data_IF_793715213925
#
_entry.id   IF_793715213925
#
_cell.length_a   1.000
_cell.length_b   1.000
_cell.length_c   1.000
_cell.angle_alpha   90.00
_cell.angle_beta   90.00
_cell.angle_gamma   90.00
#
_symmetry.space_group_name_H-M   'P 1'
#
loop_
_entity.id
_entity.type
_entity.pdbx_description
1 polymer ?
#
# COMPACT_ATOMS: atom_id res chain seq x y z
N UNK A 1 -68.89 -5.04 -37.93
CA UNK A 1 -67.86 -4.99 -38.51
C UNK A 1 -66.42 -3.30 -37.93
N UNK A 2 -67.34 -2.76 -37.91
CA UNK A 2 -66.03 -1.42 -36.61
C UNK A 2 -65.70 -1.79 -35.68
N UNK A 3 -66.55 -2.38 -35.30
CA UNK A 3 -66.33 -2.60 -33.25
C UNK A 3 -65.54 -4.10 -33.47
N UNK A 4 -65.62 -4.99 -33.98
CA UNK A 4 -64.56 -6.35 -34.44
C UNK A 4 -62.98 -5.55 -34.84
N UNK A 5 -63.23 -4.62 -35.96
CA UNK A 5 -62.06 -4.12 -35.78
C UNK A 5 -61.13 -3.34 -34.64
N UNK A 6 -61.58 -2.66 -33.87
CA UNK A 6 -61.31 -2.24 -32.71
C UNK A 6 -61.14 -3.03 -31.69
N UNK A 7 -61.76 -3.89 -31.43
CA UNK A 7 -61.05 -5.16 -31.26
C UNK A 7 -60.14 -5.91 -31.13
N UNK A 8 -60.23 -5.86 -32.38
CA UNK A 8 -59.04 -6.63 -32.63
C UNK A 8 -57.37 -5.64 -32.77
N UNK A 9 -57.46 -4.36 -32.87
CA UNK A 9 -56.43 -3.53 -33.08
C UNK A 9 -55.99 -3.25 -31.22
N UNK A 10 -57.44 -3.55 -30.43
CA UNK A 10 -56.78 -3.54 -28.76
C UNK A 10 -56.17 -4.44 -28.36
N UNK A 11 -56.45 -6.19 -28.96
CA UNK A 11 -55.88 -7.19 -28.76
C UNK A 11 -54.49 -7.46 -29.35
N UNK A 12 -54.00 -6.97 -30.42
CA UNK A 12 -52.87 -6.90 -31.23
C UNK A 12 -52.10 -5.85 -30.33
N UNK A 13 -52.60 -4.88 -29.77
CA UNK A 13 -52.14 -3.58 -28.83
C UNK A 13 -51.43 -4.54 -27.73
N UNK A 14 -52.17 -5.36 -26.48
CA UNK A 14 -52.00 -6.06 -25.45
C UNK A 14 -50.81 -7.29 -25.87
N UNK A 15 -51.36 -8.00 -27.06
CA UNK A 15 -50.19 -8.88 -27.38
C UNK A 15 -48.82 -8.27 -27.62
N UNK A 16 -48.50 -7.12 -28.05
CA UNK A 16 -47.48 -6.57 -28.45
C UNK A 16 -46.95 -6.00 -27.19
N UNK A 17 -47.77 -5.37 -25.94
CA UNK A 17 -47.10 -5.28 -25.12
C UNK A 17 -46.92 -6.27 -23.99
N UNK A 18 -47.54 -7.72 -24.33
CA UNK A 18 -47.16 -8.83 -23.46
C UNK A 18 -45.76 -8.97 -24.04
N UNK A 19 -45.45 -9.25 -25.04
CA UNK A 19 -44.16 -9.58 -25.61
C UNK A 19 -42.82 -8.69 -25.34
N UNK A 20 -43.13 -7.46 -25.24
CA UNK A 20 -42.17 -6.60 -24.79
C UNK A 20 -42.17 -7.02 -23.48
N UNK A 21 -42.71 -6.50 -22.13
CA UNK A 21 -43.25 -7.29 -20.90
C UNK A 21 -41.80 -8.24 -21.03
N UNK A 22 -42.37 -9.89 -21.04
CA UNK A 22 -41.86 -10.82 -21.58
C UNK A 22 -39.98 -10.61 -21.91
N UNK A 23 -39.78 -10.10 -22.74
CA UNK A 23 -38.50 -9.70 -23.73
C UNK A 23 -37.66 -9.13 -22.33
N UNK A 24 -38.09 -8.35 -22.12
CA UNK A 24 -37.57 -7.33 -20.29
C UNK A 24 -37.11 -8.19 -19.50
N UNK A 25 -38.40 -9.21 -19.04
CA UNK A 25 -38.15 -10.02 -17.42
C UNK A 25 -36.98 -11.18 -17.80
N UNK A 26 -37.22 -11.87 -19.46
CA UNK A 26 -35.82 -12.79 -19.63
C UNK A 26 -34.92 -12.14 -19.56
N UNK A 27 -33.99 -10.59 -20.21
CA UNK A 27 -33.30 -9.88 -20.24
C UNK A 27 -32.84 -9.51 -18.50
N UNK A 28 -33.85 -9.22 -17.23
CA UNK A 28 -33.54 -8.82 -15.86
C UNK A 28 -32.85 -10.17 -15.58
N UNK A 29 -33.91 -11.12 -16.02
CA UNK A 29 -33.51 -12.98 -14.91
C UNK A 29 -32.12 -13.33 -15.67
N UNK A 30 -31.98 -12.83 -16.94
CA UNK A 30 -30.14 -13.24 -17.43
C UNK A 30 -29.42 -12.50 -16.86
N UNK A 31 -29.81 -11.07 -16.58
CA UNK A 31 -27.85 -10.60 -15.82
C UNK A 31 -28.39 -10.97 -14.15
N UNK A 32 -29.42 -11.21 -13.73
CA UNK A 32 -29.41 -11.57 -11.92
C UNK A 32 -28.70 -13.18 -12.21
N UNK A 33 -28.93 -13.66 -12.84
CA UNK A 33 -28.07 -15.09 -13.09
C UNK A 33 -26.45 -15.03 -13.61
N UNK A 34 -26.38 -14.18 -14.12
CA UNK A 34 -24.81 -13.61 -14.62
C UNK A 34 -24.10 -12.89 -13.51
N UNK A 35 -24.86 -12.58 -12.83
CA UNK A 35 -24.34 -11.46 -11.49
C UNK A 35 -24.32 -12.52 -10.59
N UNK A 36 -24.57 -13.67 -10.15
CA UNK A 36 -24.44 -14.80 -9.34
C UNK A 36 -23.43 -15.74 -9.52
N UNK A 37 -23.03 -16.03 -11.19
CA UNK A 37 -21.98 -16.07 -11.16
C UNK A 37 -21.03 -15.69 -11.29
N UNK A 38 -20.97 -14.38 -11.59
CA UNK A 38 -19.41 -13.94 -11.37
C UNK A 38 -18.80 -13.64 -9.61
N UNK A 39 -20.65 -13.45 -8.93
CA UNK A 39 -20.38 -13.33 -6.90
C UNK A 39 -19.85 -15.16 -7.21
N UNK A 40 -19.97 -15.68 -7.40
CA UNK A 40 -19.76 -17.17 -7.16
C UNK A 40 -18.07 -17.39 -7.87
N UNK A 41 -18.29 -16.51 -8.59
CA UNK A 41 -16.93 -17.26 -8.99
C UNK A 41 -15.21 -15.93 -8.02
N UNK A 42 -16.05 -14.96 -7.96
CA UNK A 42 -14.77 -14.36 -6.56
C UNK A 42 -15.04 -15.21 -5.68
N UNK A 43 -16.34 -15.56 -4.43
CA UNK A 43 -16.15 -16.16 -3.46
C UNK A 43 -15.35 -17.59 -3.63
N UNK A 44 -15.44 -18.06 -4.55
CA UNK A 44 -14.91 -19.91 -5.12
C UNK A 44 -13.05 -19.53 -5.27
N UNK A 45 -13.14 -18.76 -6.29
CA UNK A 45 -11.58 -18.85 -6.65
C UNK A 45 -10.78 -17.69 -5.99
N UNK A 46 -11.60 -16.74 -5.37
CA UNK A 46 -10.46 -15.71 -5.48
C UNK A 46 -10.17 -15.32 -2.88
N UNK A 47 -11.53 -16.12 -2.42
CA UNK A 47 -11.78 -16.07 -1.46
C UNK A 47 -11.51 -17.30 -0.39
N UNK A 48 -11.38 -18.19 -1.22
CA UNK A 48 -11.21 -19.66 -0.70
C UNK A 48 -12.09 -20.10 -0.03
N UNK A 49 -13.67 -19.50 0.11
CA UNK A 49 -14.50 -20.25 0.38
C UNK A 49 -15.80 -20.67 -0.58
N UNK A 50 -15.50 -22.00 -1.00
CA UNK A 50 -16.11 -22.90 -1.89
C UNK A 50 -17.63 -23.17 -1.57
N UNK A 51 -17.63 -23.31 0.14
CA UNK A 51 -18.31 -23.17 0.31
C UNK A 51 -19.45 -22.69 0.64
N UNK A 52 -19.24 -21.22 0.69
CA UNK A 52 -20.58 -19.55 0.68
C UNK A 52 -20.57 -19.42 -0.83
N UNK A 53 -21.79 -19.31 -1.08
CA UNK A 53 -21.64 -18.88 -2.82
C UNK A 53 -23.55 -18.50 -2.46
N UNK A 54 -23.71 -17.46 -3.44
CA UNK A 54 -25.06 -16.76 -3.85
C UNK A 54 -25.88 -18.07 -4.34
N UNK A 55 -27.43 -17.88 -4.51
CA UNK A 55 -28.30 -18.18 -5.53
C UNK A 55 -29.33 -17.54 -5.30
N UNK A 56 -30.38 -17.89 -6.01
CA UNK A 56 -31.37 -17.41 -6.69
C UNK A 56 -33.03 -18.17 -6.17
N UNK A 57 -33.66 -18.10 -5.44
CA UNK A 57 -34.47 -18.60 -5.09
C UNK A 57 -36.03 -17.37 -5.73
N UNK A 58 -36.63 -18.64 -6.83
CA UNK A 58 -38.21 -18.05 -6.88
C UNK A 58 -39.48 -18.61 -6.30
N UNK A 59 -39.97 -17.63 -5.51
CA UNK A 59 -40.95 -17.93 -4.11
C UNK A 59 -42.16 -18.03 -5.21
N UNK A 60 -42.81 -18.91 -5.60
CA UNK A 60 -44.52 -19.42 -5.27
C UNK A 60 -44.44 -18.61 -7.20
N UNK A 61 -45.25 -19.55 -7.49
CA UNK A 61 -46.46 -20.08 -9.13
C UNK A 61 -46.30 -18.55 -9.18
N UNK A 62 -46.88 -17.51 -9.05
CA UNK A 62 -47.49 -15.73 -9.25
C UNK A 62 -46.33 -14.44 -8.93
N UNK A 63 -45.54 -14.99 -8.29
CA UNK A 63 -44.97 -13.65 -8.20
C UNK A 63 -43.29 -13.48 -8.46
N UNK A 64 -43.02 -12.64 -9.51
CA UNK A 64 -41.99 -12.23 -10.08
C UNK A 64 -40.79 -11.55 -9.22
N UNK A 65 -40.27 -12.24 -7.80
CA UNK A 65 -39.54 -11.50 -7.07
C UNK A 65 -38.31 -12.37 -7.14
N UNK A 66 -36.72 -12.12 -7.89
CA UNK A 66 -35.62 -13.05 -7.58
C UNK A 66 -35.32 -13.11 -6.40
N UNK A 67 -35.45 -13.63 -5.45
CA UNK A 67 -34.45 -13.31 -3.59
C UNK A 67 -32.97 -14.00 -4.03
N UNK A 68 -32.43 -13.22 -3.88
CA UNK A 68 -30.83 -13.84 -3.86
C UNK A 68 -30.77 -14.41 -2.28
N UNK A 69 -30.40 -15.41 -2.37
CA UNK A 69 -30.32 -17.02 -1.10
C UNK A 69 -28.80 -16.83 -0.72
N UNK A 70 -27.91 -16.38 0.10
CA UNK A 70 -26.73 -16.86 0.50
C UNK A 70 -26.53 -18.49 1.14
N UNK A 71 -26.26 -18.94 0.13
CA UNK A 71 -25.59 -21.03 0.52
C UNK A 71 -24.66 -21.17 1.33
N UNK A 72 -24.30 -21.76 2.70
CA UNK A 72 -23.24 -22.77 3.29
C UNK A 72 -23.49 -23.95 2.92
N UNK A 73 -22.95 -24.83 2.47
CA UNK A 73 -22.82 -26.24 2.37
C UNK A 73 -24.22 -26.69 1.94
N UNK A 74 -24.60 -26.05 0.97
CA UNK A 74 -26.28 -26.35 0.36
C UNK A 74 -26.99 -26.16 1.33
N UNK A 75 -27.38 -25.44 2.25
CA UNK A 75 -28.01 -24.82 3.00
C UNK A 75 -28.01 -23.72 3.18
N UNK A 76 -29.37 -22.54 3.32
CA UNK A 76 -29.66 -21.87 3.62
C UNK A 76 -28.33 -21.29 4.98
N UNK A 77 -27.64 -20.41 4.20
CA UNK A 77 -26.55 -19.27 6.04
C UNK A 77 -27.57 -18.44 6.34
N UNK A 78 -27.94 -18.93 7.96
CA UNK A 78 -28.42 -17.99 8.45
C UNK A 78 -27.60 -16.86 9.36
N UNK A 79 -26.52 -17.54 9.56
CA UNK A 79 -25.60 -16.75 10.65
C UNK A 79 -24.05 -16.73 10.09
N UNK A 80 -24.00 -15.63 9.23
CA UNK A 80 -23.01 -14.68 8.22
C UNK A 80 -22.57 -14.14 9.64
N UNK A 81 -21.05 -14.38 9.71
CA UNK A 81 -20.26 -13.44 10.42
C UNK A 81 -20.50 -11.70 9.40
N UNK A 82 -19.78 -10.63 10.03
CA UNK A 82 -19.48 -9.28 9.63
C UNK A 82 -18.55 -9.28 8.62
N UNK A 83 -17.71 -10.47 8.54
CA UNK A 83 -16.45 -10.38 7.62
C UNK A 83 -17.28 -10.81 6.37
N UNK A 84 -17.72 -12.35 6.94
CA UNK A 84 -18.54 -12.88 5.18
C UNK A 84 -19.71 -12.10 4.21
N UNK A 85 -20.49 -10.91 5.32
CA UNK A 85 -21.22 -9.93 5.02
C UNK A 85 -20.74 -9.04 3.84
N UNK A 86 -19.93 -8.49 4.96
CA UNK A 86 -18.64 -7.28 4.18
C UNK A 86 -18.11 -8.22 2.68
N UNK A 87 -17.70 -9.13 2.30
CA UNK A 87 -16.94 -9.59 1.88
C UNK A 87 -18.08 -9.95 0.15
N UNK A 88 -19.40 -10.40 0.70
CA UNK A 88 -20.17 -10.71 -0.39
C UNK A 88 -20.68 -9.85 -0.62
N UNK A 89 -20.89 -8.61 -0.38
CA UNK A 89 -21.30 -7.19 -0.84
C UNK A 89 -20.22 -6.80 -1.56
N UNK A 90 -18.85 -6.79 -1.54
CA UNK A 90 -18.01 -6.57 -1.93
C UNK A 90 -17.47 -7.38 -3.36
N UNK A 91 -18.08 -8.33 -3.24
CA UNK A 91 -18.30 -9.59 -4.66
C UNK A 91 -19.09 -9.14 -5.27
N UNK A 92 -20.15 -8.68 -4.68
CA UNK A 92 -21.91 -7.98 -5.71
C UNK A 92 -21.41 -6.35 -6.41
N UNK A 93 -20.34 -5.82 -5.46
CA UNK A 93 -19.94 -4.41 -6.03
C UNK A 93 -19.43 -4.97 -7.29
N UNK A 94 -18.17 -5.51 -7.02
CA UNK A 94 -17.59 -6.21 -8.19
C UNK A 94 -18.26 -6.63 -9.69
N UNK A 95 -18.99 -7.48 -9.62
CA UNK A 95 -19.64 -8.05 -10.25
C UNK A 95 -20.42 -7.29 -11.10
N UNK A 96 -21.76 -6.04 -10.32
CA UNK A 96 -22.44 -4.84 -11.02
C UNK A 96 -21.44 -3.93 -12.01
N UNK A 97 -20.28 -3.29 -11.22
CA UNK A 97 -18.82 -2.70 -12.16
C UNK A 97 -19.07 -3.48 -13.54
N UNK A 98 -19.04 -4.82 -13.63
CA UNK A 98 -19.13 -5.52 -14.57
C UNK A 98 -20.22 -4.97 -16.19
N UNK A 99 -21.10 -4.77 -15.72
CA UNK A 99 -22.52 -4.36 -16.60
C UNK A 99 -22.54 -2.96 -16.81
N UNK A 100 -21.40 -2.21 -16.55
CA UNK A 100 -21.16 -1.02 -16.63
C UNK A 100 -20.60 -0.27 -17.92
N UNK A 101 -21.49 -0.03 -19.09
CA UNK A 101 -20.62 0.12 -19.55
C UNK A 101 -20.04 2.03 -19.85
N UNK A 102 -18.69 2.28 -20.69
CA UNK A 102 -18.27 3.50 -20.57
C UNK A 102 -17.61 3.82 -18.86
N UNK A 103 -16.91 3.33 -18.43
CA UNK A 103 -16.34 3.14 -17.62
C UNK A 103 -15.56 4.36 -17.33
N UNK A 104 -15.16 5.01 -18.04
CA UNK A 104 -14.21 6.45 -17.88
C UNK A 104 -15.30 7.57 -17.53
N UNK A 105 -16.57 7.14 -17.36
CA UNK A 105 -17.24 8.58 -16.46
C UNK A 105 -17.65 8.27 -15.23
N UNK A 106 -17.34 7.12 -14.71
CA UNK A 106 -17.68 6.79 -13.57
C UNK A 106 -16.38 7.00 -12.01
N UNK A 107 -16.44 7.28 -11.10
CA UNK A 107 -16.17 7.32 -9.87
C UNK A 107 -16.51 6.86 -8.80
N UNK A 108 -15.24 5.64 -8.48
CA UNK A 108 -15.42 4.63 -7.58
C UNK A 108 -14.82 5.52 -6.22
N UNK A 109 -15.80 5.01 -4.68
CA UNK A 109 -15.65 5.23 -3.37
C UNK A 109 -15.83 3.85 -3.29
N UNK A 110 -14.49 3.60 -2.62
CA UNK A 110 -14.50 1.86 -1.42
C UNK A 110 -14.14 2.68 -0.05
N UNK A 111 -14.86 2.59 0.91
CA UNK A 111 -14.36 2.50 2.26
C UNK A 111 -13.77 1.18 3.19
N UNK A 112 -13.02 1.21 3.65
CA UNK A 112 -12.11 0.32 4.30
C UNK A 112 -12.93 -1.15 3.90
N UNK A 113 -12.33 -1.79 3.01
CA UNK A 113 -12.92 -2.99 2.17
C UNK A 113 -12.14 -4.45 3.04
N UNK A 114 -12.02 -4.38 4.09
CA UNK A 114 -11.17 -5.11 4.80
C UNK A 114 -12.00 -5.41 6.23
N UNK A 115 -13.31 -4.19 6.63
CA UNK A 115 -13.62 -4.47 8.27
C UNK A 115 -13.64 -5.44 8.62
N UNK A 116 -13.59 -6.67 9.79
CA UNK A 116 -13.74 -7.79 10.41
C UNK A 116 -13.10 -8.39 9.79
N UNK A 117 -11.96 -8.75 8.05
CA UNK A 117 -11.66 -9.52 7.75
C UNK A 117 -10.55 -10.25 8.77
N UNK A 118 -10.17 -11.17 8.53
CA UNK A 118 -8.96 -12.32 8.79
C UNK A 118 -7.55 -11.20 7.65
N UNK A 119 -6.12 -11.36 8.54
CA UNK A 119 -5.08 -11.28 7.42
C UNK A 119 -5.04 -11.77 6.07
N UNK A 120 -6.13 -13.19 6.06
CA UNK A 120 -5.63 -14.31 4.70
C UNK A 120 -6.49 -13.74 3.82
N UNK A 121 -7.60 -12.47 4.02
CA UNK A 121 -8.03 -11.81 3.07
C UNK A 121 -7.81 -10.54 2.65
N UNK A 122 -6.82 -10.27 3.01
CA UNK A 122 -5.79 -9.18 2.99
C UNK A 122 -5.82 -8.89 1.39
N UNK A 123 -4.68 -9.82 0.80
CA UNK A 123 -4.12 -10.11 -0.20
C UNK A 123 -5.38 -10.25 -1.30
N UNK A 124 -6.55 -11.27 -0.94
CA UNK A 124 -7.75 -11.59 -2.21
C UNK A 124 -8.31 -9.35 -2.05
N UNK A 125 -8.38 -9.30 -1.32
CA UNK A 125 -9.04 -8.09 -1.81
C UNK A 125 -8.54 -6.62 -2.32
N UNK A 126 -7.39 -7.01 -2.04
CA UNK A 126 -6.25 -5.70 -2.82
C UNK A 126 -6.16 -6.70 -4.02
N UNK A 127 -5.96 -7.81 -4.27
CA UNK A 127 -5.48 -8.72 -5.99
C UNK A 127 -7.16 -8.28 -6.90
N UNK A 128 -7.85 -8.19 -6.27
CA UNK A 128 -9.64 -7.77 -7.07
C UNK A 128 -9.51 -6.55 -6.92
N UNK A 129 -9.34 -5.83 -5.91
CA UNK A 129 -8.94 -4.27 -6.24
C UNK A 129 -8.76 -3.67 -7.43
N UNK A 130 -7.07 -4.22 -7.25
CA UNK A 130 -5.99 -3.98 -8.46
C UNK A 130 -6.50 -4.44 -9.91
N UNK A 131 -6.78 -5.74 -9.99
CA UNK A 131 -7.37 -6.54 -11.38
C UNK A 131 -8.91 -5.84 -11.73
N UNK A 132 -10.10 -5.94 -10.80
CA UNK A 132 -11.24 -5.05 -11.43
C UNK A 132 -11.40 -3.96 -11.48
N UNK A 133 -10.59 -2.53 -10.65
CA UNK A 133 -10.53 -1.57 -10.20
C UNK A 133 -9.39 -0.46 -10.82
N UNK A 134 -8.32 -1.02 -10.53
CA UNK A 134 -6.98 -0.14 -10.60
C UNK A 134 -6.92 -0.02 -11.76
N UNK A 135 -6.64 -1.13 -12.40
CA UNK A 135 -5.99 -1.66 -13.67
C UNK A 135 -6.98 -0.80 -14.88
N UNK A 136 -8.15 -0.88 -14.46
CA UNK A 136 -9.20 -0.06 -15.67
C UNK A 136 -9.40 1.20 -15.22
N UNK A 137 -9.83 2.04 -16.64
CA UNK A 137 -9.53 3.39 -16.92
C UNK A 137 -10.90 3.88 -15.86
N UNK A 138 -11.29 4.08 -15.31
CA UNK A 138 -12.03 4.42 -14.15
C UNK A 138 -11.57 5.92 -14.21
N UNK A 139 -12.80 6.98 -14.17
CA UNK A 139 -12.25 8.71 -14.09
C UNK A 139 -11.93 9.02 -12.97
N UNK A 140 -12.21 8.53 -11.63
CA UNK A 140 -11.25 8.35 -10.31
C UNK A 140 -11.68 7.26 -9.70
N UNK A 141 -10.50 6.72 -8.96
CA UNK A 141 -10.83 5.98 -7.27
C UNK A 141 -10.22 6.27 -6.32
N UNK A 142 -10.85 6.07 -5.48
CA UNK A 142 -10.89 6.90 -4.12
C UNK A 142 -10.85 5.27 -2.75
N UNK A 143 -9.74 5.22 -2.21
CA UNK A 143 -10.03 3.82 -1.34
C UNK A 143 -9.89 4.84 0.03
N UNK A 144 -10.25 4.54 0.85
CA UNK A 144 -10.16 4.97 2.22
C UNK A 144 -9.92 3.74 3.19
N UNK A 145 -9.02 3.07 4.01
CA UNK A 145 -8.57 2.16 4.75
C UNK A 145 -8.01 2.69 5.78
N UNK A 146 -8.44 1.97 7.55
CA UNK A 146 -7.39 2.27 8.99
C UNK A 146 -6.55 1.19 8.88
N UNK A 147 -6.31 0.42 7.75
CA UNK A 147 -5.48 -1.03 8.23
C UNK A 147 -3.95 -0.55 7.06
N UNK A 148 -3.69 -0.92 7.94
CA UNK A 148 -1.87 -0.18 7.46
C UNK A 148 -0.70 -1.43 6.70
N UNK A 149 -1.56 -2.52 6.84
CA UNK A 149 -1.20 -3.55 6.25
C UNK A 149 -1.79 -3.68 4.39
N UNK A 150 -2.69 -3.20 4.47
CA UNK A 150 -3.77 -3.23 3.00
C UNK A 150 -3.02 -1.35 2.23
N UNK A 151 -3.03 -0.85 3.52
CA UNK A 151 -2.18 0.45 2.67
C UNK A 151 -0.90 0.07 2.25
N UNK A 152 0.19 -0.52 2.60
CA UNK A 152 1.28 -1.11 2.06
C UNK A 152 1.25 -1.87 0.51
N UNK A 153 -0.02 -2.77 0.78
CA UNK A 153 -0.48 -3.33 -0.85
C UNK A 153 -1.37 -2.42 -1.85
N UNK A 154 -1.98 -1.12 -0.93
CA UNK A 154 -2.51 -0.21 -2.01
C UNK A 154 -1.27 0.51 -2.88
N UNK A 155 -0.58 1.42 -1.77
CA UNK A 155 0.59 1.62 -2.72
C UNK A 155 1.39 1.14 -3.65
N UNK A 156 1.09 -0.19 -3.91
CA UNK A 156 2.04 -0.74 -5.27
C UNK A 156 0.43 -1.29 -6.21
N UNK A 157 -0.44 -0.53 -6.30
CA UNK A 157 -1.14 -0.47 -7.04
C UNK A 157 -0.85 -0.82 -8.79
N UNK A 158 -1.41 -1.60 -9.72
CA UNK A 158 -0.92 -1.65 -10.93
C UNK A 158 -1.60 -0.47 -11.85
N UNK A 159 -0.42 0.75 -12.32
CA UNK A 159 -1.35 1.67 -13.39
C UNK A 159 -2.34 1.12 -14.21
N UNK A 160 -3.49 1.61 -14.50
CA UNK A 160 -3.95 1.61 -15.80
C UNK A 160 -3.36 1.50 -17.08
N UNK A 161 -3.06 0.81 -18.42
CA UNK A 161 -2.60 0.49 -19.13
C UNK A 161 -1.69 1.54 -20.17
N UNK A 162 -2.70 2.42 -20.20
CA UNK A 162 -3.41 3.60 -21.24
C UNK A 162 -2.71 5.04 -20.49
N UNK A 163 -2.78 5.36 -19.15
CA UNK A 163 -2.77 6.24 -18.63
C UNK A 163 -0.97 6.57 -17.44
N UNK A 164 -0.33 6.94 -18.98
CA UNK A 164 1.05 7.77 -18.41
C UNK A 164 0.82 8.92 -17.11
N UNK A 165 0.15 9.73 -17.09
CA UNK A 165 -0.34 10.56 -16.11
C UNK A 165 -1.00 9.97 -15.13
N UNK A 166 -0.90 8.98 -14.77
CA UNK A 166 -1.76 8.03 -13.06
C UNK A 166 -1.29 8.29 -12.14
N UNK A 167 -1.09 9.41 -11.51
CA UNK A 167 -0.46 9.99 -10.28
C UNK A 167 -1.24 9.44 -8.67
N UNK A 168 -0.46 8.40 -8.06
CA UNK A 168 -1.58 8.11 -6.72
C UNK A 168 -1.11 9.08 -5.88
N UNK A 169 -2.38 9.95 -5.08
CA UNK A 169 -2.49 10.75 -4.11
C UNK A 169 -2.32 10.00 -2.95
N UNK A 170 -1.87 10.19 -1.47
CA UNK A 170 -1.88 9.81 -0.37
C UNK A 170 -2.73 10.57 0.67
N UNK A 171 -3.63 10.57 1.16
CA UNK A 171 -3.89 11.39 2.19
C UNK A 171 -4.23 11.18 3.73
N UNK A 172 -3.82 11.43 4.65
CA UNK A 172 -4.49 11.46 6.35
C UNK A 172 -6.03 12.39 6.65
N UNK A 173 -7.04 11.11 6.87
CA UNK A 173 -7.57 12.03 8.22
C UNK A 173 -7.06 11.65 9.45
N UNK A 174 -6.90 13.14 10.35
CA UNK A 174 -6.63 13.07 11.37
C UNK A 174 -7.89 13.74 12.06
N UNK A 175 -7.63 13.45 13.24
CA UNK A 175 -9.10 14.20 14.35
C UNK A 175 -7.74 15.27 15.19
N UNK A 176 -8.24 16.22 15.34
CA UNK A 176 -7.81 17.63 15.81
C UNK A 176 -8.75 18.13 16.74
N UNK A 177 -8.34 18.98 17.70
CA UNK A 177 -9.00 19.66 19.05
C UNK A 177 -8.62 21.19 18.77
N UNK A 178 -10.04 21.79 18.81
CA UNK A 178 -10.23 23.22 18.72
C UNK A 178 -9.79 23.75 19.80
N UNK A 179 -9.26 24.71 19.87
CA UNK A 179 -8.88 25.74 21.21
C UNK A 179 -9.87 25.69 22.24
N UNK A 180 -11.75 25.34 21.55
CA UNK A 180 -12.40 25.22 22.64
C UNK A 180 -12.61 23.75 22.81
N UNK A 181 -12.06 22.72 22.75
CA UNK A 181 -11.63 21.43 23.15
C UNK A 181 -13.13 20.19 22.05
N UNK A 182 -13.21 21.30 21.19
CA UNK A 182 -14.38 20.15 20.18
C UNK A 182 -13.59 19.69 18.98
N UNK A 183 -13.78 18.39 18.51
CA UNK A 183 -13.31 17.31 18.27
C UNK A 183 -13.88 17.60 16.64
N UNK A 184 -13.03 18.03 15.16
CA UNK A 184 -12.90 17.91 14.06
C UNK A 184 -11.82 17.46 13.60
N UNK A 185 -12.47 16.75 12.25
CA UNK A 185 -11.72 16.17 11.04
C UNK A 185 -10.90 16.79 10.27
N UNK A 186 -10.00 16.77 10.27
CA UNK A 186 -9.15 16.83 8.88
C UNK A 186 -8.49 16.42 7.90
N UNK A 187 -8.22 16.43 6.27
CA UNK A 187 -8.10 16.18 5.55
C UNK A 187 -6.49 16.45 5.20
N UNK A 188 -5.61 15.75 5.53
CA UNK A 188 -3.33 16.75 5.39
C UNK A 188 -3.42 15.56 4.22
N UNK A 189 -2.17 15.93 3.72
CA UNK A 189 -1.71 15.35 2.69
C UNK A 189 -0.93 14.20 3.26
N UNK A 190 -0.69 13.03 3.06
CA UNK A 190 0.47 11.78 4.10
C UNK A 190 1.69 12.36 3.93
N UNK A 191 2.05 12.17 5.25
CA UNK A 191 3.51 12.98 4.99
C UNK A 191 4.74 11.96 4.18
N UNK A 192 5.70 12.55 3.17
CA UNK A 192 6.53 11.82 2.53
C UNK A 192 6.81 10.64 2.87
N UNK A 193 7.24 10.46 4.23
CA UNK A 193 8.06 9.36 4.67
C UNK A 193 7.23 7.96 4.87
N UNK A 194 6.16 8.26 4.98
CA UNK A 194 4.87 6.88 4.72
C UNK A 194 4.39 6.95 3.19
N UNK A 195 4.77 7.33 2.09
CA UNK A 195 4.82 7.30 0.79
C UNK A 195 5.76 6.74 0.27
N UNK A 196 6.90 6.71 0.54
CA UNK A 196 7.97 6.72 -0.07
C UNK A 196 8.91 5.61 0.07
N UNK A 197 8.80 5.21 1.88
CA UNK A 197 9.97 4.10 2.01
C UNK A 197 8.65 2.75 2.04
N UNK A 198 9.43 1.65 1.63
CA UNK A 198 8.39 0.39 1.47
C UNK A 198 8.57 -0.05 2.96
N UNK A 199 9.59 0.13 3.76
CA UNK A 199 10.29 -0.88 5.12
C UNK A 199 11.01 0.16 5.88
N UNK A 200 10.62 -0.12 7.27
CA UNK A 200 11.59 1.08 8.45
C UNK A 200 13.00 0.72 7.62
N UNK A 201 13.43 -0.30 7.15
CA UNK A 201 14.65 -0.68 6.75
C UNK A 201 15.45 0.31 5.49
N UNK A 202 14.48 0.69 4.72
CA UNK A 202 15.22 1.62 3.91
C UNK A 202 15.05 2.67 3.94
N UNK A 203 14.08 3.27 5.37
CA UNK A 203 14.04 4.26 5.62
C UNK A 203 15.36 5.09 6.42
N UNK A 204 15.67 3.80 7.20
CA UNK A 204 17.34 3.82 7.95
C UNK A 204 18.10 4.40 7.01
N UNK A 205 18.32 2.98 6.12
CA UNK A 205 19.26 3.59 5.17
C UNK A 205 19.09 4.67 4.59
N UNK A 206 18.18 4.85 4.19
CA UNK A 206 17.86 6.57 3.41
C UNK A 206 18.90 8.02 4.21
N UNK A 207 18.68 7.70 6.16
CA UNK A 207 19.11 8.20 6.72
C UNK A 207 20.83 8.56 6.98
N UNK A 208 20.88 7.13 6.96
CA UNK A 208 22.49 7.06 6.58
C UNK A 208 23.25 7.45 5.70
N UNK A 209 22.38 7.15 4.02
CA UNK A 209 22.89 7.79 2.96
C UNK A 209 23.03 9.51 3.18
N UNK A 210 22.10 10.38 3.64
CA UNK A 210 22.26 11.45 3.83
C UNK A 210 23.49 11.76 5.16
N UNK A 211 23.41 11.38 5.73
CA UNK A 211 24.61 11.83 7.10
C UNK A 211 25.90 11.51 6.00
N UNK A 212 26.01 10.69 5.17
CA UNK A 212 27.27 10.47 4.75
C UNK A 212 27.38 11.63 3.25
N UNK A 213 26.53 12.24 2.38
CA UNK A 213 26.59 12.65 1.52
C UNK A 213 25.77 14.63 1.14
N UNK A 214 25.10 14.74 2.87
CA UNK A 214 24.75 16.11 2.78
C UNK A 214 25.90 16.88 3.86
N UNK A 215 25.86 18.20 3.88
CA UNK A 215 26.19 19.12 5.12
C UNK A 215 25.31 18.80 6.39
N UNK A 216 25.43 19.43 7.24
CA UNK A 216 24.74 19.84 8.13
C UNK A 216 24.06 21.27 8.40
N UNK A 217 22.96 20.95 8.52
CA UNK A 217 22.04 22.47 8.66
C UNK A 217 21.18 22.64 9.86
N UNK A 218 20.72 23.53 9.92
CA UNK A 218 19.58 24.07 10.81
C UNK A 218 18.04 23.47 10.48
N UNK A 219 18.27 23.00 9.19
CA UNK A 219 16.96 22.27 8.86
C UNK A 219 17.50 20.69 8.56
N UNK A 220 18.46 19.96 9.13
CA UNK A 220 18.76 18.68 8.64
C UNK A 220 19.56 18.15 10.02
N UNK A 221 19.66 18.91 11.13
CA UNK A 221 20.58 18.75 11.73
C UNK A 221 20.01 17.31 12.54
N UNK A 222 18.81 17.02 12.90
CA UNK A 222 18.36 15.86 13.37
C UNK A 222 18.54 14.54 12.83
N UNK A 223 18.96 14.67 11.64
CA UNK A 223 19.12 13.76 10.86
C UNK A 223 20.61 12.96 11.57
N UNK A 224 21.74 14.33 11.95
CA UNK A 224 23.13 13.75 12.76
C UNK A 224 22.98 13.31 14.19
N UNK A 225 22.11 13.99 14.48
CA UNK A 225 21.85 14.31 16.36
C UNK A 225 21.14 12.48 16.34
N UNK A 226 20.08 11.85 15.42
CA UNK A 226 19.78 10.57 15.64
C UNK A 226 21.05 9.42 14.83
N UNK A 227 21.54 10.03 14.19
CA UNK A 227 22.48 9.18 13.36
C UNK A 227 23.02 7.48 13.98
N UNK A 228 23.22 7.85 15.63
CA UNK A 228 24.16 6.50 16.10
C UNK A 228 22.76 5.62 16.35
N UNK A 229 21.67 6.13 16.51
CA UNK A 229 20.68 4.71 16.71
C UNK A 229 20.01 4.37 15.36
N UNK A 230 20.30 5.59 14.63
CA UNK A 230 19.57 4.52 13.20
C UNK A 230 20.62 3.66 12.61
N UNK A 231 21.87 4.06 12.92
CA UNK A 231 22.92 3.34 12.25
C UNK A 231 23.08 1.90 13.08
N UNK A 232 22.75 2.24 14.38
CA UNK A 232 22.79 0.69 14.62
C UNK A 232 21.56 -0.18 14.73
N UNK A 233 20.10 0.51 14.34
CA UNK A 233 19.30 -0.27 14.07
C UNK A 233 19.40 -0.66 12.54
N UNK A 234 19.74 -0.18 11.78
CA UNK A 234 20.09 -0.57 10.45
C UNK A 234 20.99 -1.96 10.51
N UNK A 235 22.05 -1.87 10.87
CA UNK A 235 23.00 -2.86 11.20
C UNK A 235 22.45 -4.04 11.72
N UNK A 236 21.82 -3.83 12.79
CA UNK A 236 21.34 -5.03 13.49
C UNK A 236 20.21 -5.84 12.90
N UNK A 237 19.62 -4.98 12.21
CA UNK A 237 18.23 -5.45 11.36
C UNK A 237 19.51 -5.85 9.99
N UNK A 238 19.95 -5.77 9.29
CA UNK A 238 21.19 -5.75 7.87
C UNK A 238 21.60 -7.08 8.50
N UNK A 239 21.93 -7.40 9.56
CA UNK A 239 22.91 -8.40 10.02
C UNK A 239 21.87 -9.58 10.69
N UNK A 240 21.11 -9.29 11.04
CA UNK A 240 20.13 -10.31 11.02
C UNK A 240 19.64 -10.87 9.64
N UNK A 241 19.21 -10.66 8.58
CA UNK A 241 19.11 -10.91 7.43
C UNK A 241 20.39 -11.16 6.71
N UNK A 242 21.49 -11.06 6.66
CA UNK A 242 22.72 -11.79 6.41
C UNK A 242 23.55 -12.88 7.02
N UNK A 243 22.79 -12.96 8.68
CA UNK A 243 23.24 -14.23 9.22
C UNK A 243 22.15 -15.18 10.01
N UNK A 244 20.95 -15.68 9.39
CA UNK A 244 20.30 -15.81 9.94
C UNK A 244 19.95 -17.08 10.85
N UNK A 245 21.56 -16.89 11.52
CA UNK A 245 21.51 -17.96 12.75
C UNK A 245 21.30 -17.29 13.93
N UNK A 246 20.02 -17.38 14.74
CA UNK A 246 19.76 -17.29 15.78
C UNK A 246 20.62 -17.68 17.14
N UNK A 247 21.82 -18.47 17.04
CA UNK A 247 22.90 -18.75 17.75
C UNK A 247 23.75 -17.91 17.68
N UNK A 248 24.15 -16.93 17.09
CA UNK A 248 25.35 -16.48 16.49
C UNK A 248 24.58 -14.45 17.21
N UNK A 249 25.61 -13.94 18.19
CA UNK A 249 25.84 -13.05 18.56
C UNK A 249 26.08 -11.83 17.84
N UNK A 250 25.00 -10.79 17.71
CA UNK A 250 25.05 -9.60 17.62
C UNK A 250 26.30 -9.10 17.17
N UNK A 251 27.55 -9.03 17.97
CA UNK A 251 28.99 -8.55 17.90
C UNK A 251 29.71 -9.45 16.71
N UNK A 252 29.29 -10.67 16.89
CA UNK A 252 29.93 -11.53 16.14
C UNK A 252 29.63 -11.23 14.71
N UNK A 253 28.37 -11.66 14.43
CA UNK A 253 28.02 -10.72 12.76
C UNK A 253 28.13 -9.72 12.45
N UNK A 254 28.76 -8.92 13.47
CA UNK A 254 29.07 -7.61 13.08
C UNK A 254 30.57 -7.74 12.48
N UNK A 255 31.31 -8.73 13.43
CA UNK A 255 32.80 -8.65 13.22
C UNK A 255 33.05 -9.53 11.93
N UNK A 256 32.38 -10.35 11.88
CA UNK A 256 32.88 -10.96 10.40
C UNK A 256 32.40 -10.29 9.42
N UNK A 257 31.31 -9.25 9.26
CA UNK A 257 30.85 -8.70 8.34
C UNK A 257 32.02 -7.73 7.25
N UNK A 258 32.24 -6.68 8.65
CA UNK A 258 33.32 -5.73 9.01
C UNK A 258 34.57 -6.24 8.88
N UNK A 259 35.25 -7.57 9.19
CA UNK A 259 36.33 -8.10 8.74
C UNK A 259 37.02 -7.70 10.23
N UNK A 260 36.22 -7.24 11.23
CA UNK A 260 37.22 -7.34 12.88
C UNK A 260 37.99 -5.89 12.47
N UNK A 261 37.78 -4.87 11.42
CA UNK A 261 38.87 -3.57 11.51
C UNK A 261 38.10 -2.95 13.17
N UNK A 262 39.30 -2.69 13.83
CA UNK A 262 39.39 -2.23 14.89
C UNK A 262 38.58 -0.49 15.22
N UNK A 263 38.65 0.06 14.23
CA UNK A 263 37.45 1.12 13.74
C UNK A 263 36.39 0.98 13.64
N UNK A 264 35.86 0.44 13.13
CA UNK A 264 34.36 -0.33 13.22
C UNK A 264 33.42 -1.04 14.29
N UNK A 265 34.52 -1.50 14.90
CA UNK A 265 34.34 -2.34 16.86
C UNK A 265 34.23 -1.43 17.62
N UNK A 266 35.43 -0.41 17.29
CA UNK A 266 35.18 0.95 18.00
C UNK A 266 33.99 2.10 18.31
N UNK A 267 33.48 2.09 16.56
CA UNK A 267 32.04 2.84 16.44
C UNK A 267 31.33 2.36 17.18
N UNK A 268 31.19 0.57 16.77
CA UNK A 268 29.58 0.30 17.19
C UNK A 268 29.87 0.15 18.80
N UNK A 269 30.73 -0.33 19.40
CA UNK A 269 30.53 0.47 20.70
C UNK A 269 30.39 1.60 21.15
N UNK A 270 30.81 2.77 20.67
CA UNK A 270 30.19 3.97 20.87
C UNK A 270 29.06 3.93 20.63
N UNK A 271 28.40 3.58 19.56
CA UNK A 271 26.85 3.68 19.32
C UNK A 271 25.69 2.78 20.14
N UNK A 272 26.57 1.65 20.47
CA UNK A 272 25.72 1.02 21.24
C UNK A 272 25.55 1.18 22.75
N UNK A 273 26.53 2.00 23.32
CA UNK A 273 26.89 2.20 24.79
C UNK A 273 26.70 3.79 25.20
N UNK A 274 27.33 4.60 24.07
CA UNK A 274 27.30 6.25 24.32
C UNK A 274 26.78 7.03 23.95
N UNK A 275 26.28 6.31 22.51
CA UNK A 275 25.19 7.74 21.80
C UNK A 275 23.47 6.99 21.49
N UNK A 276 23.86 6.21 21.93
CA UNK A 276 21.79 5.14 22.14
C UNK A 276 21.27 5.71 23.52
N UNK A 277 22.10 5.32 24.35
CA UNK A 277 20.50 5.11 25.58
C UNK A 277 21.28 6.64 26.62
N UNK A 278 19.84 7.21 26.93
CA UNK A 278 19.72 8.80 26.99
C UNK A 278 19.94 8.83 28.46
N UNK A 279 20.09 7.38 29.53
CA UNK A 279 20.23 7.58 30.98
C UNK A 279 21.73 8.27 30.58
N UNK A 280 22.61 7.93 30.05
CA UNK A 280 23.84 7.91 30.26
C UNK A 280 24.22 9.31 29.73
N UNK A 281 23.62 10.39 29.05
CA UNK A 281 23.98 11.27 28.25
C UNK A 281 22.57 12.61 28.12
N UNK A 282 22.18 12.92 29.32
CA UNK A 282 21.11 13.80 29.61
C UNK A 282 21.33 15.58 28.60
N UNK A 283 22.77 15.57 28.78
CA UNK A 283 22.98 16.72 28.45
C UNK A 283 23.42 16.59 26.90
N UNK A 284 23.01 15.57 25.82
CA UNK A 284 23.98 15.38 24.58
C UNK A 284 23.89 16.78 23.64
N UNK A 285 22.12 17.34 24.01
CA UNK A 285 22.28 18.59 23.07
C UNK A 285 23.49 19.59 23.42
N UNK A 286 24.17 19.92 23.90
CA UNK A 286 24.65 20.82 24.87
C UNK A 286 26.15 20.48 24.43
N UNK A 287 26.62 19.01 23.99
CA UNK A 287 28.07 18.82 23.50
C UNK A 287 27.73 18.68 21.87
N UNK A 288 29.27 19.60 21.41
CA UNK A 288 29.43 19.37 20.20
C UNK A 288 28.95 17.81 19.46
N UNK A 289 28.33 18.23 18.11
CA UNK A 289 28.47 16.12 18.12
C UNK A 289 29.81 16.32 16.43
N UNK A 290 30.50 15.09 16.48
CA UNK A 290 31.80 14.95 15.82
C UNK A 290 30.52 14.52 14.21
N UNK A 291 30.54 15.41 13.65
CA UNK A 291 30.04 15.69 12.28
C UNK A 291 30.98 14.83 11.29
N UNK A 292 32.57 15.21 11.14
CA UNK A 292 33.32 14.77 10.46
C UNK A 292 33.28 12.76 10.82
N UNK A 293 33.71 12.82 12.32
CA UNK A 293 33.24 11.43 12.66
C UNK A 293 31.99 9.99 12.04
N UNK A 294 30.87 11.23 12.31
CA UNK A 294 29.73 10.61 11.69
C UNK A 294 30.01 10.20 10.17
N UNK A 295 30.28 11.40 9.30
CA UNK A 295 30.38 10.96 8.03
C UNK A 295 31.50 9.77 7.41
N UNK A 296 32.22 9.99 8.46
CA UNK A 296 32.82 9.10 7.94
C UNK A 296 32.39 7.43 8.37
N UNK A 297 31.90 7.07 9.87
CA UNK A 297 31.54 6.27 9.44
C UNK A 297 30.34 5.71 8.97
N UNK A 298 29.39 6.83 8.24
CA UNK A 298 28.23 6.10 7.35
C UNK A 298 29.05 5.78 5.98
N UNK A 299 29.83 6.84 5.70
CA UNK A 299 30.53 6.03 4.35
C UNK A 299 30.97 4.33 4.54
N UNK A 300 31.68 4.44 5.93
CA UNK A 300 32.50 2.98 5.96
C UNK A 300 30.93 2.07 6.07
N UNK A 301 29.95 2.39 6.57
CA UNK A 301 28.61 1.60 6.43
C UNK A 301 28.41 1.12 4.61
N UNK A 302 28.03 2.35 4.46
CA UNK A 302 28.19 2.40 3.04
C UNK A 302 28.49 1.47 2.16
N UNK A 303 30.16 1.54 1.81
CA UNK A 303 31.04 0.77 1.34
C UNK A 303 31.43 -0.82 1.47
N UNK A 304 30.86 -0.76 2.59
CA UNK A 304 31.37 -1.95 3.74
C UNK A 304 29.66 -3.24 3.07
N UNK A 305 28.60 -2.44 2.90
CA UNK A 305 27.47 -2.85 2.14
C UNK A 305 27.89 -3.20 0.79
N UNK A 306 28.02 -2.30 -0.20
CA UNK A 306 29.09 -2.47 -1.49
C UNK A 306 29.98 -3.38 -1.71
N UNK A 307 30.93 -3.42 -0.99
CA UNK A 307 31.67 -4.16 -1.23
C UNK A 307 31.72 -5.95 -0.95
N UNK A 308 30.65 -6.61 0.09
CA UNK A 308 29.97 -7.23 0.31
C UNK A 308 29.02 -8.21 -0.39
N UNK A 309 28.35 -6.83 -1.18
CA UNK A 309 26.83 -6.88 -2.08
C UNK A 309 26.56 -6.01 -2.54
N UNK A 310 27.38 -5.76 -3.91
CA UNK A 310 27.06 -4.47 -5.07
C UNK A 310 25.90 -4.37 -5.22
N UNK A 311 24.89 -5.94 -5.71
CA UNK A 311 23.89 -5.27 -6.81
C UNK A 311 22.47 -5.19 -5.59
N UNK A 312 22.65 -5.54 -4.22
CA UNK A 312 21.93 -4.95 -2.67
C UNK A 312 21.83 -3.31 -2.89
N UNK A 313 23.17 -3.35 -2.52
CA UNK A 313 23.61 -1.42 -2.55
C UNK A 313 22.96 -0.88 -3.36
N UNK A 314 23.05 -0.95 -5.01
CA UNK A 314 22.29 -0.09 -5.91
C UNK A 314 20.83 -0.69 -5.83
N UNK A 315 20.06 -1.35 -5.33
CA UNK A 315 18.96 -1.75 -5.00
C UNK A 315 18.23 -0.77 -3.97
N UNK A 316 19.21 -0.69 -2.95
CA UNK A 316 18.95 0.37 -1.92
C UNK A 316 18.68 1.85 -2.66
N UNK A 317 19.93 1.94 -3.36
CA UNK A 317 19.99 3.62 -4.01
C UNK A 317 18.70 3.61 -4.79
N UNK A 318 18.22 2.75 -5.67
CA UNK A 318 16.84 2.95 -6.82
C UNK A 318 16.10 2.83 -5.93
N UNK A 319 15.98 2.62 -4.72
CA UNK A 319 14.90 2.83 -3.81
C UNK A 319 15.08 3.69 -2.60
N UNK A 320 16.10 4.59 -2.91
CA UNK A 320 15.49 6.16 -2.59
C UNK A 320 15.79 7.57 -3.10
N UNK A 321 15.86 6.78 -4.71
CA UNK A 321 16.28 7.44 -6.42
C UNK A 321 17.38 8.37 -6.07
N UNK A 322 18.45 7.78 -5.45
CA UNK A 322 19.67 8.47 -5.14
C UNK A 322 20.60 8.03 -6.07
N UNK A 323 22.05 8.66 -6.14
CA UNK A 323 23.26 7.93 -7.05
C UNK A 323 24.21 8.03 -6.27
N UNK A 324 25.53 6.74 -6.57
CA UNK A 324 26.33 6.15 -5.80
C UNK A 324 26.44 7.27 -4.68
N UNK A 325 27.13 7.03 -3.74
CA UNK A 325 27.68 8.53 -2.58
C UNK A 325 29.08 8.89 -3.09
N UNK A 326 29.93 8.10 -3.50
CA UNK A 326 31.20 8.21 -4.27
C UNK A 326 31.32 9.11 -5.24
N UNK A 327 29.79 9.64 -6.06
CA UNK A 327 29.95 10.44 -7.59
C UNK A 327 29.23 11.33 -6.71
N UNK A 328 28.75 11.47 -5.21
CA UNK A 328 28.63 12.81 -5.29
C UNK A 328 30.01 13.66 -4.14
N UNK A 329 30.21 12.91 -3.65
CA UNK A 329 31.38 14.06 -3.22
C UNK A 329 32.52 14.31 -4.35
N UNK A 330 32.45 13.88 -5.05
CA UNK A 330 33.71 14.20 -6.45
C UNK A 330 32.86 14.80 -6.96
N UNK A 331 31.64 15.71 -6.92
CA UNK A 331 31.01 16.86 -7.79
C UNK A 331 31.50 17.94 -6.97
N UNK A 332 32.01 18.15 -5.52
CA UNK A 332 32.19 19.13 -4.57
C UNK A 332 33.53 19.11 -4.91
N UNK A 333 34.36 17.98 -5.18
CA UNK A 333 36.00 18.36 -5.54
C UNK A 333 36.23 19.52 -6.87
N UNK A 334 35.57 19.22 -7.99
CA UNK A 334 35.46 19.76 -9.62
C UNK A 334 34.82 21.26 -9.00
N UNK A 335 33.96 21.61 -7.78
CA UNK A 335 33.95 22.80 -7.93
C UNK A 335 34.47 23.81 -7.36
N UNK A 336 35.24 23.61 -5.99
CA UNK A 336 36.18 24.00 -5.50
C UNK A 336 37.80 24.16 -6.66
N UNK A 337 38.21 23.21 -7.43
CA UNK A 337 39.42 23.10 -8.16
C UNK A 337 38.95 24.08 -9.02
N UNK A 338 37.78 24.24 -9.45
CA UNK A 338 37.00 25.37 -10.83
C UNK A 338 37.30 27.06 -9.95
N UNK A 339 36.80 27.26 -8.52
CA UNK A 339 37.06 28.68 -8.27
C UNK A 339 37.99 29.19 -7.73
N UNK A 340 39.56 27.57 -7.08
CA UNK A 340 40.49 28.51 -7.47
C UNK A 340 41.69 28.37 -8.55
N UNK A 341 40.95 28.64 -9.59
CA UNK A 341 41.75 28.88 -10.56
C UNK A 341 41.75 29.91 -11.48
N UNK A 342 41.08 30.89 -10.49
CA UNK A 342 41.49 32.57 -11.48
C UNK A 342 41.67 33.31 -10.34
N UNK A 343 43.00 33.45 -9.59
CA UNK A 343 43.74 34.22 -9.19
C UNK A 343 45.02 34.02 -9.64
N UNK A 344 44.97 34.96 -10.86
CA UNK A 344 46.37 35.22 -11.61
C UNK A 344 46.22 36.57 -12.04
#
# INVERSE_FOLDING_TARGET
MQEINNEKEKLEKIEKESLLKKAELEASLKDEKNAVKLVNNYLKSFLGHPELYLDIEEEGASKKISKFVVKRNNQKAKNLSEGEQSLIAFCYFLATLKDISNIEEYTIFIDDPISSLDSNHIFYVFSLIDSEIASKNYKQVFISTHNLDLLKYLQKLTKPTNNKKYNNKYYLIEKKLTANGEATSIITRMPTYLQTYSTEFIFLFHQIYRVATEDQSDENYEVFYSFPNTARKFIETYMFFKYPDFTMKNDKRIREFFGGKLEFVSFLNRINNEFSHGENQPDRLFKPIDIPEFKKNALIILDSIRRNDEEQYYAFLRSINALPHDAISKKEDNILVNSMGTVS
#
